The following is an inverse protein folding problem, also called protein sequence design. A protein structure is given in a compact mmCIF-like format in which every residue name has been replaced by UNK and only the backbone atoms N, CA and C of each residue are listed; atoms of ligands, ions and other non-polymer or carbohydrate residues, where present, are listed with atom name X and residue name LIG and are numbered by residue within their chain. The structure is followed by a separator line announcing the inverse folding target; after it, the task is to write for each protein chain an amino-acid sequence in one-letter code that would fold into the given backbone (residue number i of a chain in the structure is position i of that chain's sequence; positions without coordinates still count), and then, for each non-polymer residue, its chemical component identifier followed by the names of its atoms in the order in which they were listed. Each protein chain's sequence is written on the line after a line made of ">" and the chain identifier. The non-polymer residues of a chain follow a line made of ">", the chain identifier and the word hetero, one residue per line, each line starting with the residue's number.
data_IF_710050260348
#
_entry.id   IF_710050260348
#
_cell.length_a   1.000
_cell.length_b   1.000
_cell.length_c   1.000
_cell.angle_alpha   90.00
_cell.angle_beta   90.00
_cell.angle_gamma   90.00
#
_symmetry.space_group_name_H-M   'P 1'
#
loop_
_entity.id
_entity.type
_entity.pdbx_description
1 polymer ?
#
# COMPACT_ATOMS: atom_id res chain seq x y z
N UNK A 1 22.24 -9.65 -24.02
CA UNK A 1 21.22 -9.46 -23.16
C UNK A 1 19.80 -9.09 -23.86
N UNK A 2 18.86 -10.11 -23.74
CA UNK A 2 17.22 -9.54 -24.85
C UNK A 2 17.04 -8.41 -24.08
N UNK A 3 16.57 -6.90 -25.70
CA UNK A 3 16.27 -5.71 -24.54
C UNK A 3 14.95 -6.01 -24.08
N UNK A 4 14.41 -6.81 -23.86
CA UNK A 4 13.19 -6.96 -22.52
C UNK A 4 13.72 -7.25 -21.75
N UNK A 5 14.27 -8.03 -21.29
CA UNK A 5 15.20 -9.06 -20.21
C UNK A 5 15.29 -7.35 -20.01
N UNK A 6 16.41 -6.46 -20.23
CA UNK A 6 16.50 -5.44 -19.22
C UNK A 6 15.73 -4.16 -19.40
N UNK A 7 14.67 -4.24 -19.70
CA UNK A 7 13.72 -3.59 -19.94
C UNK A 7 12.96 -3.90 -18.61
N UNK A 8 12.67 -5.35 -18.48
CA UNK A 8 12.40 -5.98 -16.91
C UNK A 8 13.13 -5.39 -15.85
N UNK A 9 14.38 -5.39 -15.86
CA UNK A 9 15.33 -5.44 -14.69
C UNK A 9 15.26 -3.44 -14.59
N UNK A 10 15.00 -2.73 -15.02
CA UNK A 10 14.56 -1.14 -15.13
C UNK A 10 13.40 -1.14 -14.18
N UNK A 11 12.15 -1.40 -14.89
CA UNK A 11 10.44 -1.70 -14.61
C UNK A 11 11.14 -2.01 -13.01
N UNK A 12 11.67 -3.30 -12.20
CA UNK A 12 11.93 -4.33 -11.12
C UNK A 12 12.40 -2.99 -10.30
N UNK A 13 13.51 -2.38 -10.62
CA UNK A 13 13.88 -1.14 -9.87
C UNK A 13 13.41 -0.39 -9.65
N UNK A 14 12.67 0.34 -10.72
CA UNK A 14 11.71 1.38 -10.47
C UNK A 14 10.30 1.28 -9.65
N UNK A 15 9.89 -0.40 -9.83
CA UNK A 15 8.78 -0.81 -8.55
C UNK A 15 9.10 -0.96 -7.21
N UNK A 16 10.31 -1.45 -6.86
CA UNK A 16 10.94 -1.38 -5.67
C UNK A 16 10.99 0.16 -5.12
N UNK A 17 11.41 1.11 -5.37
CA UNK A 17 11.27 2.19 -5.16
C UNK A 17 9.98 3.14 -5.11
N UNK A 18 9.19 2.35 -5.91
CA UNK A 18 7.89 2.90 -5.53
C UNK A 18 7.41 2.56 -4.47
N UNK A 19 7.59 0.99 -4.40
CA UNK A 19 7.15 0.26 -3.15
C UNK A 19 7.57 0.72 -1.93
N UNK A 20 8.14 1.42 -1.57
CA UNK A 20 9.29 1.62 -0.57
C UNK A 20 8.86 3.27 -0.29
N UNK A 21 8.86 3.80 -0.98
CA UNK A 21 7.85 5.19 -1.03
C UNK A 21 6.28 5.40 -0.58
N UNK A 22 6.06 4.21 -1.09
CA UNK A 22 3.92 3.97 -0.74
C UNK A 22 4.18 3.52 0.77
N UNK A 23 5.06 2.43 1.17
CA UNK A 23 4.67 1.73 2.78
C UNK A 23 5.49 2.93 3.53
N UNK A 24 6.36 3.94 3.04
CA UNK A 24 6.88 5.45 3.71
C UNK A 24 5.35 6.10 4.26
N UNK A 25 4.72 6.37 3.23
CA UNK A 25 3.08 7.14 3.70
C UNK A 25 2.61 6.71 4.43
N UNK A 26 2.60 4.95 4.03
CA UNK A 26 1.11 4.01 4.78
C UNK A 26 2.10 4.08 6.54
N UNK A 27 3.24 4.35 6.62
CA UNK A 27 3.52 4.65 8.23
C UNK A 27 2.70 5.76 8.32
N UNK A 28 2.86 6.30 7.78
CA UNK A 28 2.42 8.19 8.17
C UNK A 28 1.22 8.15 8.71
N UNK A 29 0.43 7.39 7.45
CA UNK A 29 -1.14 7.37 7.63
C UNK A 29 -1.29 6.45 9.14
N UNK A 30 -0.29 5.67 9.80
CA UNK A 30 -1.04 4.67 10.61
C UNK A 30 -0.89 5.06 12.10
N UNK A 31 0.65 6.22 12.10
CA UNK A 31 0.96 7.16 12.98
C UNK A 31 -0.31 7.85 13.48
N UNK A 32 -0.60 8.51 12.68
CA UNK A 32 -1.58 9.68 12.83
C UNK A 32 -3.03 8.78 12.72
N UNK A 33 -3.26 7.45 12.48
CA UNK A 33 -4.79 6.73 13.13
C UNK A 33 -4.32 6.35 14.39
N UNK A 34 -3.15 5.97 14.80
CA UNK A 34 -2.60 5.68 16.38
C UNK A 34 -2.90 6.74 17.35
N UNK A 35 -2.97 7.72 16.74
CA UNK A 35 -2.87 9.12 17.66
C UNK A 35 -4.53 9.48 17.68
N UNK A 36 -5.18 9.86 16.46
CA UNK A 36 -6.53 9.32 16.98
C UNK A 36 -7.41 8.09 17.50
N UNK A 37 -7.01 7.05 17.47
CA UNK A 37 -7.22 6.10 18.54
C UNK A 37 -7.11 5.95 19.74
N UNK A 38 -5.74 6.84 20.16
CA UNK A 38 -5.82 6.85 21.35
C UNK A 38 -6.58 8.09 22.32
N UNK A 39 -6.94 9.27 21.29
CA UNK A 39 -8.29 9.95 21.62
C UNK A 39 -9.32 9.29 21.91
N UNK A 40 -9.74 8.65 21.35
CA UNK A 40 -10.97 8.20 21.09
C UNK A 40 -10.85 6.70 22.15
N UNK A 41 -10.35 5.83 22.33
CA UNK A 41 -10.14 5.33 23.79
C UNK A 41 -10.17 6.27 25.31
N UNK A 42 -9.51 7.20 24.89
CA UNK A 42 -9.65 8.07 26.25
C UNK A 42 -10.92 8.38 26.70
N UNK A 43 -11.86 8.91 25.23
CA UNK A 43 -13.51 9.36 25.39
C UNK A 43 -14.03 8.43 25.61
N UNK A 44 -13.70 7.39 25.10
CA UNK A 44 -14.42 6.01 25.70
C UNK A 44 -14.71 5.68 27.42
N UNK A 45 -13.66 5.64 27.47
CA UNK A 45 -13.07 5.48 28.91
C UNK A 45 -13.77 6.37 29.94
N UNK A 46 -14.74 7.79 29.61
CA UNK A 46 -15.25 8.17 30.43
C UNK A 46 -16.11 8.09 31.39
N UNK A 47 -16.82 6.95 30.87
CA UNK A 47 -17.98 6.74 31.79
C UNK A 47 -17.50 5.72 32.25
N UNK A 48 -17.25 4.93 32.18
CA UNK A 48 -16.38 3.99 33.71
C UNK A 48 -14.98 4.77 34.93
N UNK A 49 -14.42 5.71 33.93
CA UNK A 49 -13.91 7.01 35.39
C UNK A 49 -14.54 7.26 35.64
N UNK A 50 -15.98 7.81 35.38
CA UNK A 50 -17.04 8.29 35.95
C UNK A 50 -17.96 7.24 37.43
N UNK A 51 -18.26 6.12 37.29
CA UNK A 51 -18.72 4.96 37.50
C UNK A 51 -17.63 4.70 38.92
N UNK A 52 -16.35 5.00 38.87
CA UNK A 52 -15.36 4.73 39.55
C UNK A 52 -15.55 5.90 41.25
N UNK A 53 -16.00 7.40 40.34
CA UNK A 53 -16.02 8.20 41.36
C UNK A 53 -16.99 7.90 42.34
N UNK A 54 -17.98 7.28 42.21
CA UNK A 54 -19.20 7.36 43.24
C UNK A 54 -18.95 7.26 44.76
N UNK A 55 -18.00 6.68 44.71
CA UNK A 55 -16.93 7.03 46.96
C UNK A 55 -16.72 7.74 46.98
N UNK A 56 -16.88 9.44 45.92
CA UNK A 56 -15.93 10.26 46.86
C UNK A 56 -16.60 11.55 46.87
N UNK A 57 -16.57 12.45 47.65
CA UNK A 57 -17.24 13.63 47.73
C UNK A 57 -17.99 14.22 46.55
N UNK A 58 -19.03 14.89 46.54
CA UNK A 58 -19.11 15.75 45.50
C UNK A 58 -18.67 17.08 44.96
N UNK A 59 -17.73 17.61 46.21
CA UNK A 59 -16.91 18.85 45.65
C UNK A 59 -15.95 18.14 44.49
N UNK A 60 -15.02 17.14 44.80
CA UNK A 60 -14.14 16.72 44.49
C UNK A 60 -14.60 16.14 43.05
N UNK A 61 -16.02 15.15 42.77
CA UNK A 61 -16.31 14.84 41.91
C UNK A 61 -17.03 16.11 40.46
N UNK A 62 -16.98 16.99 41.11
CA UNK A 62 -17.65 18.11 40.54
C UNK A 62 -16.20 19.01 39.32
N UNK A 63 -15.63 18.88 40.68
CA UNK A 63 -14.01 19.59 40.24
C UNK A 63 -12.82 18.87 39.06
N UNK A 64 -13.11 17.28 39.58
CA UNK A 64 -12.94 15.94 38.48
C UNK A 64 -13.68 16.50 36.87
N UNK A 65 -14.57 16.26 37.17
CA UNK A 65 -16.09 16.81 35.81
C UNK A 65 -15.36 17.97 35.36
N UNK A 66 -15.04 18.66 35.54
CA UNK A 66 -14.78 20.11 35.22
C UNK A 66 -13.18 20.03 34.20
N UNK A 67 -12.39 19.49 35.11
CA UNK A 67 -11.07 18.44 34.23
C UNK A 67 -11.24 18.13 33.18
N UNK A 68 -12.32 17.07 33.39
CA UNK A 68 -12.52 16.16 32.28
C UNK A 68 -12.74 16.62 31.15
N UNK A 69 -13.79 17.81 31.40
CA UNK A 69 -14.83 18.25 30.36
C UNK A 69 -14.10 19.46 29.57
N UNK A 70 -12.82 20.27 30.21
CA UNK A 70 -11.50 20.72 29.65
C UNK A 70 -10.89 19.83 28.46
N UNK A 71 -10.23 18.75 29.34
CA UNK A 71 -9.33 18.30 28.41
C UNK A 71 -10.05 17.32 26.87
N UNK A 72 -11.57 17.36 27.31
CA UNK A 72 -12.26 16.54 26.00
C UNK A 72 -12.61 17.90 25.29
N UNK A 73 -12.89 19.20 25.51
CA UNK A 73 -12.57 20.07 24.77
C UNK A 73 -11.26 20.66 23.97
N UNK A 74 -10.27 20.26 24.79
CA UNK A 74 -9.00 19.97 23.56
C UNK A 74 -8.94 18.90 22.53
N UNK A 75 -8.93 17.97 23.34
CA UNK A 75 -9.40 16.54 22.14
C UNK A 75 -9.84 16.91 21.09
N UNK A 76 -11.15 17.20 21.13
CA UNK A 76 -11.22 17.43 19.61
C UNK A 76 -11.25 18.55 18.84
N UNK A 77 -10.04 19.75 19.52
CA UNK A 77 -9.58 20.27 18.63
C UNK A 77 -8.38 19.67 17.95
N UNK A 78 -7.73 18.83 19.00
CA UNK A 78 -7.08 18.07 18.36
C UNK A 78 -7.15 17.16 16.91
N UNK A 79 -8.37 16.64 17.33
CA UNK A 79 -9.25 15.33 17.07
C UNK A 79 -9.00 15.95 15.28
N UNK A 80 -10.23 16.93 15.26
CA UNK A 80 -10.08 17.80 13.94
C UNK A 80 -9.06 17.94 13.46
N UNK A 81 -8.20 18.48 13.77
CA UNK A 81 -6.55 18.70 12.94
C UNK A 81 -5.83 17.33 12.55
N UNK A 82 -5.93 16.15 13.59
CA UNK A 82 -5.30 15.00 12.87
C UNK A 82 -6.22 14.39 11.78
N UNK A 83 -7.95 14.61 11.75
CA UNK A 83 -7.91 14.20 10.76
C UNK A 83 -8.02 14.71 9.24
N UNK A 84 -7.85 16.16 9.59
CA UNK A 84 -7.65 17.16 8.24
C UNK A 84 -6.34 16.24 8.02
N UNK A 85 -5.27 15.65 8.51
CA UNK A 85 -3.86 15.31 8.23
C UNK A 85 -3.98 14.14 7.92
N UNK A 86 -4.75 13.57 8.69
CA UNK A 86 -5.05 12.46 7.73
C UNK A 86 -5.28 11.76 6.73
N UNK A 87 -6.61 12.75 6.24
CA UNK A 87 -6.88 12.83 4.80
C UNK A 87 -6.06 13.42 3.89
N UNK A 88 -4.81 14.27 4.16
CA UNK A 88 -3.76 15.08 3.01
C UNK A 88 -3.03 13.70 2.86
N UNK A 89 -2.92 13.05 4.26
CA UNK A 89 -1.89 12.14 4.20
C UNK A 89 -2.33 10.75 3.11
N UNK A 90 -3.55 10.76 3.26
CA UNK A 90 -4.46 9.57 2.66
C UNK A 90 -4.47 9.63 0.97
N UNK A 91 -4.61 10.48 0.44
CA UNK A 91 -4.40 11.35 -1.02
C UNK A 91 -3.14 10.73 -1.37
N UNK A 92 -1.84 11.84 -0.35
CA UNK A 92 -0.78 11.55 -0.82
C UNK A 92 -0.47 9.92 -0.97
N UNK A 93 -0.83 8.78 -0.27
CA UNK A 93 -0.84 7.47 -0.21
C UNK A 93 -1.28 6.46 -1.40
N UNK A 94 -2.91 7.21 -1.84
CA UNK A 94 -3.66 6.47 -2.54
C UNK A 94 -2.90 6.98 -4.37
N UNK A 95 -2.18 8.10 -4.33
CA UNK A 95 -1.12 8.66 -5.51
C UNK A 95 -0.19 7.53 -5.99
N UNK A 96 0.65 7.28 -4.93
CA UNK A 96 1.61 6.18 -4.42
C UNK A 96 1.43 5.12 -5.06
N UNK A 97 -0.02 4.64 -4.27
CA UNK A 97 -0.42 3.29 -4.57
C UNK A 97 -0.54 3.03 -6.62
N UNK A 98 -0.71 4.29 -6.53
CA UNK A 98 -1.53 4.15 -8.03
C UNK A 98 -0.34 4.12 -9.30
N UNK A 99 0.56 5.07 -8.70
CA UNK A 99 2.14 4.89 -9.55
C UNK A 99 2.95 3.60 -9.44
N UNK A 100 2.73 2.93 -8.06
CA UNK A 100 3.34 1.74 -7.66
C UNK A 100 2.61 0.30 -8.71
N UNK A 101 1.57 0.63 -8.93
CA UNK A 101 0.27 -0.40 -9.95
C UNK A 101 0.11 -0.73 -11.16
N UNK A 102 0.57 1.16 -11.92
CA UNK A 102 0.93 1.02 -13.12
C UNK A 102 2.56 0.88 -13.01
N UNK A 103 3.43 0.33 -12.65
CA UNK A 103 4.58 -0.40 -13.07
C UNK A 103 4.51 -1.49 -12.84
N UNK A 104 3.35 -2.42 -11.86
CA UNK A 104 3.35 -3.36 -11.72
C UNK A 104 2.51 -4.07 -13.02
N UNK A 105 1.67 -3.26 -13.53
CA UNK A 105 0.69 -3.41 -14.73
C UNK A 105 1.78 -3.77 -16.20
N UNK A 106 2.81 -2.99 -16.18
CA UNK A 106 3.48 -2.53 -16.98
C UNK A 106 4.62 -4.14 -17.00
N UNK A 107 5.12 -4.78 -15.91
CA UNK A 107 6.06 -5.34 -15.68
C UNK A 107 4.72 -6.68 -15.98
N UNK A 108 4.03 -6.78 -15.65
CA UNK A 108 2.75 -7.27 -16.27
C UNK A 108 3.01 -8.26 -17.55
N UNK A 109 2.00 -7.29 -18.43
CA UNK A 109 2.38 -6.80 -19.90
C UNK A 109 3.33 -6.90 -20.10
N UNK A 110 4.92 -6.95 -19.90
CA UNK A 110 6.23 -6.89 -20.63
C UNK A 110 6.62 -8.29 -20.28
N UNK A 111 5.77 -9.16 -19.48
CA UNK A 111 6.31 -10.34 -19.15
C UNK A 111 5.30 -11.49 -20.65
N UNK A 112 4.07 -11.12 -20.41
CA UNK A 112 3.71 -11.23 -21.73
C UNK A 112 4.04 -11.43 -22.95
N UNK A 113 4.58 -10.47 -23.27
CA UNK A 113 5.77 -10.05 -24.25
C UNK A 113 6.87 -11.37 -24.60
N UNK A 114 7.33 -11.30 -23.54
CA UNK A 114 8.36 -12.26 -23.49
C UNK A 114 8.19 -13.48 -23.70
N UNK A 115 7.37 -14.32 -22.98
CA UNK A 115 6.70 -15.55 -23.39
C UNK A 115 6.29 -15.37 -24.65
N UNK A 116 5.25 -14.83 -25.02
CA UNK A 116 4.91 -14.79 -26.63
C UNK A 116 6.32 -14.86 -27.69
N UNK A 117 6.92 -14.37 -27.60
CA UNK A 117 8.22 -13.97 -28.09
C UNK A 117 9.08 -15.30 -28.07
N UNK A 118 9.63 -16.34 -26.86
CA UNK A 118 9.93 -17.33 -26.42
C UNK A 118 9.31 -18.62 -27.18
N UNK A 119 7.65 -18.40 -27.10
CA UNK A 119 6.87 -19.85 -28.06
C UNK A 119 6.91 -19.10 -29.37
N UNK A 120 6.64 -17.86 -30.17
CA UNK A 120 7.41 -18.16 -31.82
C UNK A 120 9.15 -18.10 -32.13
N UNK A 121 9.40 -18.17 -31.34
CA UNK A 121 10.96 -18.76 -31.31
C UNK A 121 11.30 -20.28 -31.32
N UNK A 122 10.60 -21.04 -30.54
CA UNK A 122 10.25 -22.16 -30.43
C UNK A 122 9.22 -22.81 -31.99
N UNK A 123 8.32 -22.43 -31.77
CA UNK A 123 7.63 -22.86 -32.97
C UNK A 123 8.25 -22.93 -34.62
N UNK A 124 9.25 -21.39 -34.83
CA UNK A 124 10.29 -21.34 -35.95
C UNK A 124 11.29 -22.41 -36.18
N UNK A 125 11.42 -23.10 -34.54
CA UNK A 125 12.84 -23.64 -34.85
C UNK A 125 12.28 -25.33 -34.96
N UNK A 126 11.22 -25.52 -34.80
CA UNK A 126 10.28 -26.67 -35.24
C UNK A 126 9.73 -26.76 -36.47
N UNK A 127 9.44 -26.10 -36.79
CA UNK A 127 9.28 -25.52 -38.42
C UNK A 127 10.57 -25.98 -39.36
N UNK A 128 11.40 -25.53 -38.81
CA UNK A 128 13.25 -25.49 -39.62
C UNK A 128 13.09 -26.31 -39.36
N UNK A 129 13.32 -27.28 -37.98
CA UNK A 129 13.68 -28.68 -38.02
C UNK A 129 12.75 -29.87 -38.80
N UNK A 130 11.31 -29.39 -38.78
CA UNK A 130 10.54 -30.14 -39.37
C UNK A 130 10.85 -30.52 -40.90
N UNK A 131 11.40 -28.76 -41.87
CA UNK A 131 11.32 -28.67 -43.38
C UNK A 131 13.01 -29.48 -43.27
N UNK A 132 13.53 -29.53 -42.46
CA UNK A 132 15.07 -30.16 -42.57
C UNK A 132 15.01 -31.74 -42.99
N UNK A 133 14.02 -32.19 -41.71
CA UNK A 133 13.49 -33.64 -42.21
C UNK A 133 12.97 -34.15 -43.34
N UNK A 134 12.08 -33.58 -43.91
CA UNK A 134 11.72 -33.49 -45.06
C UNK A 134 12.24 -33.53 -45.88
N UNK A 135 13.29 -32.69 -46.31
CA UNK A 135 14.63 -32.42 -46.78
C UNK A 135 15.50 -33.23 -46.96
N UNK A 136 15.56 -34.02 -45.99
CA UNK A 136 16.50 -34.90 -46.16
C UNK A 136 15.81 -36.30 -46.48
N UNK A 137 14.73 -36.78 -46.21
CA UNK A 137 13.79 -37.70 -46.83
C UNK A 137 13.79 -37.38 -48.30
N UNK A 138 13.41 -36.56 -48.74
CA UNK A 138 13.89 -35.83 -50.36
C UNK A 138 15.15 -36.67 -51.05
N UNK A 139 16.20 -36.35 -50.70
CA UNK A 139 17.24 -36.70 -51.06
C UNK A 139 18.13 -38.39 -50.89
N UNK A 140 17.05 -38.96 -49.91
CA UNK A 140 17.49 -40.52 -50.32
C UNK A 140 16.46 -41.35 -51.15
N UNK A 141 16.29 -40.60 -52.37
CA UNK A 141 15.78 -41.45 -54.49
C UNK A 141 16.77 -41.18 -55.10
#
# INVERSE_FOLDING_TARGET
>A
MNDLNFRKQKLNRILAIRTYYRKLSERDLMNINKKILKINQFLDGIPNILKSLDSFDNLSIRGYIDCLNYKKKQDFKILEKLKKNYNECYDIYVDKYREEKKIEILIKILNGSIIKNREKKESLLLDEYANYKVCQNLRIK
#
